data_IF_517687933180
#
_entry.id   IF_517687933180
#
_cell.length_a   1.000
_cell.length_b   1.000
_cell.length_c   1.000
_cell.angle_alpha   90.00
_cell.angle_beta   90.00
_cell.angle_gamma   90.00
#
_symmetry.space_group_name_H-M   'P 1'
#
loop_
_entity.id
_entity.type
_entity.pdbx_description
1 polymer ?
#
# COMPACT_ATOMS: atom_id res chain seq x y z
N UNK A 1 -16.81 -17.63 4.20
CA UNK A 1 -15.53 -17.21 4.22
C UNK A 1 -15.14 -17.27 5.32
N UNK A 2 -13.59 -18.16 5.59
CA UNK A 2 -12.98 -17.88 6.50
C UNK A 2 -11.74 -17.15 7.04
N UNK A 3 -11.62 -16.71 8.32
CA UNK A 3 -10.16 -15.38 8.39
C UNK A 3 -9.15 -16.98 8.58
N UNK A 4 -8.60 -16.32 7.06
CA UNK A 4 -7.06 -17.14 7.18
C UNK A 4 -6.18 -15.96 7.43
N UNK A 5 -5.24 -16.17 8.06
CA UNK A 5 -3.82 -14.89 8.32
C UNK A 5 -2.66 -15.15 7.06
N UNK A 6 -3.36 -15.80 5.60
CA UNK A 6 -3.06 -15.65 4.48
C UNK A 6 -3.11 -14.15 4.03
N UNK A 7 -2.25 -13.78 3.69
CA UNK A 7 -2.21 -12.51 2.87
C UNK A 7 -2.77 -12.72 1.69
N UNK A 8 -3.56 -12.04 0.92
CA UNK A 8 -4.76 -12.19 -0.33
C UNK A 8 -5.42 -10.57 -0.09
N UNK A 9 -3.87 -9.44 -0.63
CA UNK A 9 -5.01 -8.09 -0.59
C UNK A 9 -5.74 -8.06 -2.38
N UNK A 10 -6.42 -6.85 -1.37
CA UNK A 10 -7.52 -6.43 -2.54
C UNK A 10 -7.96 -5.55 -2.26
N UNK A 11 -8.29 -4.78 -3.48
CA UNK A 11 -8.27 -3.15 -3.93
C UNK A 11 -9.75 -2.85 -3.62
N UNK A 12 -10.56 -2.70 -2.41
CA UNK A 12 -11.86 -2.06 -3.33
C UNK A 12 -12.25 -0.65 -3.58
N UNK A 13 -13.27 -0.47 -4.25
CA UNK A 13 -13.83 0.57 -4.95
C UNK A 13 -13.88 2.10 -4.09
N UNK A 14 -13.28 1.66 -3.07
CA UNK A 14 -13.24 2.85 -2.36
C UNK A 14 -11.47 3.74 -2.67
N UNK A 15 -10.60 3.14 -3.07
CA UNK A 15 -9.23 2.69 -3.31
C UNK A 15 -8.46 2.51 -2.40
N UNK A 16 -9.06 1.61 -1.27
CA UNK A 16 -7.89 1.34 0.17
C UNK A 16 -7.36 -0.23 -0.28
N UNK A 17 -6.87 -0.61 -0.38
CA UNK A 17 -5.96 -2.41 -0.10
C UNK A 17 -6.21 -2.84 1.36
N UNK A 18 -7.32 -3.87 1.38
CA UNK A 18 -7.09 -4.45 2.60
C UNK A 18 -6.35 -5.84 2.54
N UNK A 19 -6.44 -6.20 3.81
CA UNK A 19 -5.21 -7.23 4.50
C UNK A 19 -5.78 -8.66 3.28
N UNK A 20 -6.85 -9.11 3.41
CA UNK A 20 -7.55 -9.98 3.13
C UNK A 20 -9.29 -9.37 2.68
N UNK A 21 -10.09 -10.50 1.94
CA UNK A 21 -11.16 -9.92 1.48
C UNK A 21 -12.30 -10.05 2.49
N UNK A 22 -11.84 -11.09 3.98
CA UNK A 22 -12.84 -11.10 4.59
C UNK A 22 -12.35 -9.82 5.80
N UNK A 23 -11.43 -9.34 5.43
CA UNK A 23 -10.88 -7.98 6.56
C UNK A 23 -11.84 -6.83 5.46
N UNK A 24 -11.78 -7.09 4.30
CA UNK A 24 -13.04 -5.89 3.67
C UNK A 24 -14.40 -6.16 4.23
N UNK A 25 -14.42 -7.28 4.67
CA UNK A 25 -15.76 -7.53 4.81
C UNK A 25 -16.59 -8.46 3.60
N UNK A 26 -15.98 -8.58 3.01
CA UNK A 26 -17.05 -9.43 1.70
C UNK A 26 -17.69 -11.09 1.80
N UNK A 27 -18.87 -10.57 1.64
CA UNK A 27 -19.59 -12.38 1.50
C UNK A 27 -20.07 -13.06 0.64
N UNK A 28 -19.34 -12.76 -0.17
CA UNK A 28 -19.33 -12.96 -1.69
C UNK A 28 -18.70 -12.91 -2.74
N UNK A 29 -18.18 -14.07 -3.73
CA UNK A 29 -17.06 -14.19 -4.64
C UNK A 29 -17.76 -14.11 -5.99
N UNK A 30 -17.32 -13.07 -6.99
CA UNK A 30 -17.48 -13.82 -8.04
C UNK A 30 -16.30 -14.07 -9.29
N UNK A 31 -16.90 -14.92 -10.04
CA UNK A 31 -15.78 -15.62 -10.74
C UNK A 31 -14.60 -14.85 -11.88
N UNK A 32 -15.21 -13.81 -11.33
CA UNK A 32 -13.97 -12.58 -12.42
C UNK A 32 -12.73 -11.84 -11.20
N UNK A 33 -12.88 -12.65 -9.97
CA UNK A 33 -11.75 -12.39 -9.08
C UNK A 33 -12.01 -11.11 -8.24
N UNK A 34 -13.45 -10.67 -8.28
CA UNK A 34 -14.27 -9.49 -7.64
C UNK A 34 -14.82 -10.74 -6.32
N UNK A 35 -14.75 -9.92 -5.25
CA UNK A 35 -15.36 -9.82 -4.10
C UNK A 35 -16.63 -8.94 -3.92
N UNK A 36 -17.63 -9.48 -3.82
CA UNK A 36 -18.89 -9.17 -3.74
C UNK A 36 -19.55 -8.41 -2.66
N UNK A 37 -20.75 -7.97 -2.38
CA UNK A 37 -20.97 -7.53 -0.58
C UNK A 37 -20.41 -7.15 0.47
N UNK A 38 -18.96 -6.62 0.10
CA UNK A 38 -17.95 -5.97 1.31
C UNK A 38 -18.19 -5.25 2.02
N UNK A 39 -18.67 -5.44 3.25
CA UNK A 39 -19.17 -4.16 4.42
C UNK A 39 -18.59 -3.23 4.96
N UNK A 40 -17.04 -3.28 4.37
CA UNK A 40 -16.22 -2.01 4.77
C UNK A 40 -15.89 -1.24 3.53
N UNK A 41 -15.90 -1.59 2.51
CA UNK A 41 -15.69 -0.95 1.48
C UNK A 41 -17.28 -0.09 0.83
N UNK A 42 -16.69 0.84 1.48
CA UNK A 42 -18.04 1.89 0.78
C UNK A 42 -18.06 2.49 -0.59
N UNK A 43 -18.81 2.09 -1.27
CA UNK A 43 -19.11 3.39 -2.16
C UNK A 43 -19.04 4.80 -1.81
N UNK A 44 -18.84 5.85 -2.14
CA UNK A 44 -18.78 7.29 -1.13
C UNK A 44 -20.07 7.41 -1.14
N UNK A 45 -20.65 7.42 -0.10
CA UNK A 45 -21.71 7.70 -0.26
C UNK A 45 -21.62 9.04 0.87
N UNK A 46 -21.99 9.98 0.35
CA UNK A 46 -22.43 11.81 0.97
C UNK A 46 -23.47 11.17 2.33
N UNK A 47 -22.57 11.05 3.59
CA UNK A 47 -23.47 10.52 4.24
C UNK A 47 -23.87 12.68 5.22
N UNK A 48 -24.81 12.70 4.33
CA UNK A 48 -25.88 14.38 4.72
C UNK A 48 -25.96 13.44 6.65
N UNK A 49 -25.29 13.96 7.70
CA UNK A 49 -25.50 13.94 8.81
C UNK A 49 -26.43 14.59 9.06
N UNK A 50 -27.95 14.28 9.35
CA UNK A 50 -29.27 15.03 9.65
C UNK A 50 -29.19 15.43 11.66
N UNK A 51 -28.54 16.67 11.90
CA UNK A 51 -28.63 16.75 13.37
C UNK A 51 -29.97 17.28 14.21
N UNK A 52 -30.84 16.48 14.59
CA UNK A 52 -31.70 16.85 15.06
C UNK A 52 -31.71 17.94 16.64
N UNK A 53 -32.41 18.75 16.96
CA UNK A 53 -32.30 19.92 17.87
C UNK A 53 -32.77 19.02 19.17
N UNK A 54 -31.54 18.40 19.82
CA UNK A 54 -32.00 17.36 20.74
C UNK A 54 -30.60 16.07 21.17
N UNK A 55 -29.49 16.06 20.38
CA UNK A 55 -28.43 15.51 19.99
C UNK A 55 -28.74 14.00 19.39
N UNK A 56 -29.78 14.04 19.24
CA UNK A 56 -30.05 12.74 17.91
C UNK A 56 -29.06 12.63 16.48
N UNK A 57 -28.66 11.91 16.32
CA UNK A 57 -27.97 11.72 14.93
C UNK A 57 -28.69 10.46 14.15
N UNK A 58 -28.91 10.80 13.12
CA UNK A 58 -29.75 9.46 12.38
C UNK A 58 -28.74 9.94 11.07
N UNK A 59 -28.07 8.57 10.42
CA UNK A 59 -27.23 8.61 9.27
C UNK A 59 -28.25 8.25 8.08
N UNK A 60 -28.29 9.33 7.48
CA UNK A 60 -28.96 9.04 5.92
C UNK A 60 -28.09 8.75 4.64
N UNK A 61 -28.30 7.64 3.88
CA UNK A 61 -27.16 7.10 3.18
C UNK A 61 -27.95 8.42 1.87
N UNK A 62 -27.53 8.97 1.01
CA UNK A 62 -28.34 9.95 0.19
C UNK A 62 -27.50 9.67 -0.89
N UNK A 63 -27.87 8.42 -1.54
CA UNK A 63 -27.39 7.95 -3.23
C UNK A 63 -27.81 9.17 -4.22
N UNK A 64 -26.97 10.20 -4.31
CA UNK A 64 -26.54 10.88 -5.50
C UNK A 64 -26.36 10.28 -6.65
N UNK A 65 -26.10 9.89 -7.24
CA UNK A 65 -25.55 9.41 -8.98
C UNK A 65 -26.72 8.13 -9.32
N UNK A 66 -26.88 8.59 -10.28
CA UNK A 66 -27.82 8.65 -11.62
C UNK A 66 -27.22 7.06 -12.07
N UNK A 67 -28.08 6.18 -11.59
CA UNK A 67 -28.27 4.89 -12.54
C UNK A 67 -28.99 4.02 -12.11
N UNK A 68 -30.50 3.49 -12.21
CA UNK A 68 -31.46 2.40 -12.37
C UNK A 68 -31.09 1.11 -11.38
N UNK A 69 -32.26 0.67 -10.39
CA UNK A 69 -32.67 -0.37 -9.74
C UNK A 69 -31.53 -1.51 -9.98
N UNK A 70 -30.05 -1.05 -9.88
CA UNK A 70 -29.01 -2.41 -9.72
C UNK A 70 -28.17 -2.20 -8.80
N UNK A 71 -28.47 -2.61 -7.65
CA UNK A 71 -27.52 -3.19 -5.94
C UNK A 71 -25.91 -2.03 -6.36
N UNK A 72 -25.94 -0.76 -6.10
CA UNK A 72 -23.97 -0.97 -6.26
C UNK A 72 -23.55 -1.40 -5.35
N UNK A 73 -23.30 -2.85 -5.98
CA UNK A 73 -22.51 -3.64 -4.65
C UNK A 73 -21.03 -3.31 -4.58
N UNK A 74 -20.76 -3.19 -3.21
CA UNK A 74 -19.33 -2.70 -2.78
C UNK A 74 -18.68 -3.90 -3.31
N UNK A 75 -17.51 -3.80 -4.11
CA UNK A 75 -16.32 -4.71 -4.76
C UNK A 75 -15.17 -4.36 -4.19
N UNK A 76 -14.38 -5.37 -4.27
CA UNK A 76 -12.85 -5.22 -3.97
C UNK A 76 -12.43 -6.34 -5.36
N UNK A 77 -11.60 -6.04 -5.41
CA UNK A 77 -10.46 -6.80 -6.71
C UNK A 77 -9.10 -7.37 -5.94
N UNK A 78 -8.75 -8.77 -6.49
CA UNK A 78 -8.07 -9.16 -6.31
C UNK A 78 -6.76 -8.11 -6.34
N UNK A 79 -5.54 -8.36 -5.68
CA UNK A 79 -4.71 -7.26 -5.81
C UNK A 79 -4.65 -6.11 -5.00
N UNK A 80 -3.03 -5.25 -4.91
CA UNK A 80 -3.20 -4.07 -4.29
C UNK A 80 -3.51 -2.62 -4.98
N UNK A 81 -4.19 -1.58 -4.55
CA UNK A 81 -4.83 -0.76 -5.18
C UNK A 81 -3.53 0.01 -5.78
N UNK A 82 -3.42 0.90 -7.08
CA UNK A 82 -1.90 0.96 -7.43
C UNK A 82 -1.99 2.64 -7.06
N UNK A 83 -1.59 2.97 -6.22
CA UNK A 83 -1.35 4.26 -5.72
C UNK A 83 -0.62 5.23 -6.08
N UNK A 84 -0.60 6.45 -6.66
CA UNK A 84 0.85 6.81 -7.33
C UNK A 84 1.65 7.79 -6.07
N UNK A 85 3.15 6.85 -5.87
CA UNK A 85 3.60 6.52 -4.92
C UNK A 85 4.76 7.76 -5.08
N UNK A 86 4.21 9.68 -5.17
CA UNK A 86 5.59 10.02 -5.29
C UNK A 86 6.38 10.63 -4.61
N UNK A 87 6.35 9.97 -3.28
CA UNK A 87 7.38 9.51 -2.42
C UNK A 87 8.70 9.08 -2.73
N UNK A 88 8.60 7.80 -3.90
CA UNK A 88 9.13 6.33 -4.38
C UNK A 88 10.70 7.36 -5.16
N UNK A 89 10.07 8.34 -5.65
CA UNK A 89 11.33 9.02 -6.79
C UNK A 89 12.36 9.45 -5.90
N UNK A 90 12.03 10.69 -4.70
CA UNK A 90 12.88 11.51 -3.52
C UNK A 90 13.66 10.03 -2.98
N UNK A 91 13.27 9.24 -2.85
CA UNK A 91 14.12 8.28 -1.96
C UNK A 91 15.32 7.66 -2.88
N UNK A 92 14.67 7.01 -3.70
CA UNK A 92 15.30 6.37 -4.97
C UNK A 92 16.64 7.26 -5.39
N UNK A 93 16.83 8.84 -5.36
CA UNK A 93 17.31 9.41 -5.48
C UNK A 93 18.34 9.63 -4.57
N UNK A 94 17.92 9.77 -3.41
CA UNK A 94 18.54 10.01 -1.91
C UNK A 94 19.38 8.45 -2.02
N UNK A 95 19.26 7.66 -1.94
CA UNK A 95 19.80 6.45 -1.94
C UNK A 95 20.93 6.04 -2.78
N UNK A 96 20.44 6.44 -4.20
CA UNK A 96 21.53 6.68 -5.41
C UNK A 96 22.63 7.92 -5.21
N UNK A 97 22.43 9.07 -4.30
CA UNK A 97 23.77 10.08 -4.10
C UNK A 97 24.34 9.51 -2.54
N UNK A 98 23.59 8.30 -1.42
CA UNK A 98 24.01 8.21 -0.55
C UNK A 98 25.22 7.23 -1.10
N UNK A 99 24.67 6.10 -2.25
CA UNK A 99 25.68 4.80 -2.06
C UNK A 99 26.97 5.28 -3.52
N UNK A 100 26.86 6.02 -3.67
CA UNK A 100 27.58 7.38 -4.40
C UNK A 100 28.21 7.53 -3.69
N UNK A 101 28.55 8.27 -2.62
CA UNK A 101 29.09 9.12 -1.53
C UNK A 101 30.14 8.07 -1.13
N UNK A 102 29.30 6.87 -0.72
CA UNK A 102 30.07 5.53 0.11
C UNK A 102 31.00 4.70 -0.86
N UNK A 103 30.27 4.79 -2.23
CA UNK A 103 31.47 3.95 -3.00
C UNK A 103 33.03 5.06 -3.34
N UNK A 104 32.33 6.28 -3.25
CA UNK A 104 33.71 7.47 -3.71
C UNK A 104 34.72 7.33 -2.47
N UNK A 105 34.21 7.18 -1.31
CA UNK A 105 34.73 7.18 0.12
C UNK A 105 35.50 5.78 0.02
N UNK A 106 34.94 4.68 -0.41
CA UNK A 106 35.46 3.38 0.12
C UNK A 106 36.30 3.50 -0.97
N UNK A 107 36.59 3.90 -2.13
CA UNK A 107 37.82 3.32 -3.43
C UNK A 107 39.12 4.51 -2.85
N UNK A 108 39.34 5.70 -2.05
CA UNK A 108 40.72 6.18 -1.65
C UNK A 108 41.06 5.42 -0.50
N UNK A 109 40.06 4.85 0.38
CA UNK A 109 40.17 4.05 1.48
C UNK A 109 40.91 2.98 1.42
N UNK A 110 40.51 1.73 0.53
CA UNK A 110 41.25 0.76 0.15
C UNK A 110 42.90 1.48 -0.88
N UNK A 111 42.59 2.24 -1.29
CA UNK A 111 44.13 2.76 -2.05
C UNK A 111 44.99 3.24 -1.11
N UNK A 112 44.20 3.82 -0.01
CA UNK A 112 45.12 4.38 1.10
C UNK A 112 46.10 3.18 2.19
N UNK A 113 45.24 2.09 1.96
CA UNK A 113 45.35 0.82 2.93
C UNK A 113 46.67 0.44 2.44
N UNK A 114 46.25 0.36 0.57
CA UNK A 114 47.42 -0.82 0.29
C UNK A 114 48.68 0.03 -0.19
N UNK A 115 48.91 1.40 0.11
CA UNK A 115 49.73 2.11 0.41
C UNK A 115 50.93 2.74 1.36
N UNK A 116 49.70 2.17 2.83
CA UNK A 116 50.11 2.18 4.22
C UNK A 116 50.93 0.57 4.85
N UNK A 117 50.66 -0.20 4.00
CA UNK A 117 50.99 -1.72 3.74
C UNK A 117 52.08 -1.95 3.12
N UNK A 118 53.41 -2.22 3.74
CA UNK A 118 54.68 -2.85 3.13
C UNK A 118 54.22 -4.50 2.09
N UNK A 119 54.96 -4.72 1.22
CA UNK A 119 54.88 -5.31 0.29
C UNK A 119 54.72 -6.77 0.71
N UNK A 120 55.57 -7.48 1.84
CA UNK A 120 55.62 -8.24 2.70
C UNK A 120 54.57 -8.78 3.36
N UNK A 121 53.28 -7.80 3.73
CA UNK A 121 52.35 -8.30 4.64
C UNK A 121 50.97 -8.06 3.66
N UNK A 122 50.90 -7.69 2.77
CA UNK A 122 49.76 -7.74 2.02
C UNK A 122 48.61 -9.35 2.25
N UNK A 123 49.22 -9.80 2.45
CA UNK A 123 48.83 -10.86 2.07
C UNK A 123 47.42 -11.40 3.05
N UNK A 124 48.22 -10.76 3.94
CA UNK A 124 47.25 -11.33 5.70
C UNK A 124 46.20 -10.32 5.71
N UNK A 125 46.27 -8.60 5.21
CA UNK A 125 45.42 -7.34 5.49
C UNK A 125 44.47 -7.77 4.60
N UNK A 126 44.04 -8.52 3.60
CA UNK A 126 43.22 -8.73 2.78
C UNK A 126 42.00 -9.99 2.90
N UNK A 127 42.40 -10.84 3.92
CA UNK A 127 41.35 -11.80 4.56
C UNK A 127 42.51 -12.90 4.62
#
# INVERSE_FOLDING_TARGET
>A
MRITSDVEPVCGNNGLTYFNPCHAGCTAFSSSSNYTNCACVHANTSSSIFRGTGGSQAQALNVNGYFNEVTVVPVATTGPCITPCRTIYPFLILLYFMAFIVAATQMPLLMTVLRSVSEEERSFALG
#
